data_IF_100615864904
#
_entry.id   IF_100615864904
#
_cell.length_a   1.000
_cell.length_b   1.000
_cell.length_c   1.000
_cell.angle_alpha   90.00
_cell.angle_beta   90.00
_cell.angle_gamma   90.00
#
_symmetry.space_group_name_H-M   'P 1'
#
loop_
_entity.id
_entity.type
_entity.pdbx_description
1 polymer ?
#
# COMPACT_ATOMS: atom_id res chain seq x y z
N UNK A 1 -18.99 -26.58 -20.36
CA UNK A 1 -17.94 -26.27 -21.20
C UNK A 1 -18.09 -23.97 -20.91
N UNK A 2 -17.13 -23.80 -20.25
CA UNK A 2 -17.80 -22.29 -19.89
C UNK A 2 -16.34 -22.28 -20.44
N UNK A 3 -16.51 -21.27 -21.62
CA UNK A 3 -15.68 -20.54 -22.11
C UNK A 3 -14.84 -18.91 -21.29
N UNK A 4 -13.87 -19.37 -20.89
CA UNK A 4 -12.76 -18.50 -20.26
C UNK A 4 -12.89 -17.15 -21.17
N UNK A 5 -13.46 -16.50 -20.43
CA UNK A 5 -13.50 -14.90 -20.86
C UNK A 5 -11.87 -14.55 -20.48
N UNK A 6 -11.03 -15.20 -21.84
CA UNK A 6 -9.84 -14.13 -21.70
C UNK A 6 -9.91 -12.18 -21.27
N UNK A 7 -9.50 -11.81 -20.46
CA UNK A 7 -9.78 -10.72 -20.22
C UNK A 7 -8.98 -9.77 -21.22
N UNK A 8 -9.85 -8.58 -22.04
CA UNK A 8 -9.05 -7.99 -23.22
C UNK A 8 -7.39 -7.03 -22.47
N UNK A 9 -6.11 -7.93 -22.94
CA UNK A 9 -5.10 -6.86 -22.60
C UNK A 9 -4.97 -5.54 -23.36
N UNK A 10 -6.20 -4.90 -24.07
CA UNK A 10 -5.94 -3.35 -24.08
C UNK A 10 -6.36 -2.49 -22.55
N UNK A 11 -5.38 -2.35 -21.78
CA UNK A 11 -6.02 -1.20 -20.67
C UNK A 11 -5.60 0.22 -21.29
N UNK A 12 -4.80 0.35 -21.76
CA UNK A 12 -4.88 2.00 -22.75
C UNK A 12 -5.85 2.06 -23.47
N UNK A 13 -7.12 1.91 -23.48
CA UNK A 13 -8.68 2.18 -24.24
C UNK A 13 -8.34 3.92 -24.87
N UNK A 14 -8.87 3.79 -26.31
CA UNK A 14 -8.24 5.12 -26.77
C UNK A 14 -8.57 6.30 -25.61
N UNK A 15 -7.34 7.83 -25.76
CA UNK A 15 -7.21 8.12 -24.84
C UNK A 15 -8.45 9.12 -24.49
N UNK A 16 -9.39 9.09 -25.15
CA UNK A 16 -10.72 9.83 -25.06
C UNK A 16 -11.96 9.38 -24.45
N UNK A 17 -11.34 8.01 -23.78
CA UNK A 17 -12.17 7.47 -22.86
C UNK A 17 -12.03 8.07 -21.52
N UNK A 18 -10.59 8.26 -20.88
CA UNK A 18 -10.38 8.60 -19.27
C UNK A 18 -11.38 9.79 -19.21
N UNK A 19 -11.33 10.84 -20.49
CA UNK A 19 -11.95 12.04 -20.19
C UNK A 19 -13.66 11.47 -19.68
N UNK A 20 -14.47 10.71 -20.40
CA UNK A 20 -15.49 10.04 -19.74
C UNK A 20 -15.80 9.54 -18.79
N UNK A 21 -14.68 8.50 -18.37
CA UNK A 21 -14.60 7.88 -16.86
C UNK A 21 -14.51 8.93 -15.97
N UNK A 22 -13.66 9.99 -15.89
CA UNK A 22 -13.58 10.98 -14.98
C UNK A 22 -14.75 11.88 -15.02
N UNK A 23 -15.57 11.96 -15.81
CA UNK A 23 -17.02 13.14 -15.42
C UNK A 23 -17.64 11.93 -14.97
N UNK A 24 -17.92 10.75 -15.46
CA UNK A 24 -18.37 9.70 -14.49
C UNK A 24 -18.66 9.28 -13.61
N UNK A 25 -17.07 9.54 -12.59
CA UNK A 25 -16.61 9.50 -11.53
C UNK A 25 -17.28 11.00 -10.95
N UNK A 26 -17.08 11.96 -11.24
CA UNK A 26 -17.14 12.90 -10.69
C UNK A 26 -18.88 13.43 -10.44
N UNK A 27 -19.63 12.86 -11.37
CA UNK A 27 -21.38 12.67 -11.37
C UNK A 27 -21.29 11.32 -9.95
N UNK A 28 -20.92 10.23 -9.87
CA UNK A 28 -21.27 9.35 -8.76
C UNK A 28 -20.67 9.97 -7.78
N UNK A 29 -19.51 10.61 -7.27
CA UNK A 29 -19.03 11.41 -6.31
C UNK A 29 -20.05 12.69 -5.96
N UNK A 30 -20.92 13.07 -6.94
CA UNK A 30 -21.88 14.20 -6.83
C UNK A 30 -20.95 15.52 -6.74
N UNK A 31 -19.92 15.25 -7.44
CA UNK A 31 -19.22 17.02 -7.79
C UNK A 31 -19.40 17.12 -9.17
N UNK A 32 -20.62 16.58 -9.72
CA UNK A 32 -20.65 17.17 -11.02
C UNK A 32 -22.37 16.62 -11.07
N UNK A 33 -23.32 17.67 -11.83
CA UNK A 33 -24.63 17.30 -11.86
C UNK A 33 -24.92 16.15 -13.38
N UNK A 34 -25.71 15.29 -12.96
CA UNK A 34 -25.77 13.99 -14.15
C UNK A 34 -26.33 14.22 -15.47
N UNK A 35 -26.40 15.77 -15.69
CA UNK A 35 -26.41 16.55 -17.19
C UNK A 35 -25.18 16.47 -17.77
N UNK A 36 -24.39 16.29 -16.85
CA UNK A 36 -22.95 16.53 -17.42
C UNK A 36 -22.61 15.17 -18.32
N UNK A 37 -23.39 14.08 -17.81
CA UNK A 37 -23.12 12.92 -18.94
C UNK A 37 -23.73 12.80 -20.40
N UNK A 38 -25.21 14.25 -20.27
CA UNK A 38 -25.18 14.26 -21.59
C UNK A 38 -24.26 14.81 -22.59
N UNK A 39 -23.75 15.41 -22.06
CA UNK A 39 -22.69 16.86 -23.40
C UNK A 39 -21.48 15.81 -23.70
N UNK A 40 -21.43 14.43 -22.94
CA UNK A 40 -20.03 14.00 -23.84
C UNK A 40 -20.07 13.14 -25.01
N UNK A 41 -19.84 13.91 -25.92
CA UNK A 41 -20.13 13.41 -27.30
C UNK A 41 -19.31 12.21 -27.92
N UNK A 42 -18.49 11.53 -27.15
CA UNK A 42 -17.14 10.37 -27.04
C UNK A 42 -18.58 9.13 -26.62
N UNK A 43 -19.48 9.21 -25.87
CA UNK A 43 -20.55 8.36 -26.20
C UNK A 43 -21.23 7.79 -27.10
N UNK A 44 -21.40 8.86 -28.53
CA UNK A 44 -21.59 8.27 -30.05
C UNK A 44 -20.76 7.46 -30.16
N UNK A 45 -19.36 7.47 -30.43
CA UNK A 45 -18.79 6.88 -30.80
C UNK A 45 -18.06 5.41 -30.14
N UNK A 46 -17.92 5.40 -28.41
CA UNK A 46 -17.58 4.46 -27.90
C UNK A 46 -18.64 3.65 -27.43
N UNK A 47 -18.56 2.51 -27.29
CA UNK A 47 -20.16 0.95 -27.42
C UNK A 47 -19.74 0.94 -25.48
N UNK A 48 -18.70 1.08 -25.43
CA UNK A 48 -18.11 0.67 -23.63
C UNK A 48 -18.41 1.91 -22.57
N UNK A 49 -17.98 2.93 -23.26
CA UNK A 49 -18.33 4.24 -22.04
C UNK A 49 -19.82 4.64 -22.37
N UNK A 50 -20.62 4.13 -23.18
CA UNK A 50 -22.15 4.23 -23.61
C UNK A 50 -22.96 2.90 -22.56
N UNK A 51 -22.27 2.33 -22.41
CA UNK A 51 -23.00 0.64 -21.82
C UNK A 51 -22.48 1.67 -20.04
N UNK A 52 -21.58 1.72 -19.71
CA UNK A 52 -21.01 2.23 -18.42
C UNK A 52 -21.78 3.48 -17.86
N UNK A 53 -22.09 4.62 -19.07
CA UNK A 53 -22.97 5.74 -18.63
C UNK A 53 -24.81 5.04 -18.64
N UNK A 54 -24.87 4.65 -19.00
CA UNK A 54 -26.12 3.81 -19.15
C UNK A 54 -26.18 3.33 -17.28
N UNK A 55 -25.67 2.29 -17.43
CA UNK A 55 -25.67 1.35 -15.90
C UNK A 55 -25.33 2.96 -14.58
N UNK A 56 -24.50 3.23 -15.09
CA UNK A 56 -24.14 5.05 -13.71
C UNK A 56 -25.76 5.31 -13.80
N UNK A 57 -25.94 5.39 -15.17
CA UNK A 57 -27.58 6.40 -14.80
C UNK A 57 -29.23 5.56 -14.04
N UNK A 58 -29.22 4.37 -14.83
CA UNK A 58 -29.69 3.35 -14.08
C UNK A 58 -29.56 3.05 -12.41
N UNK A 59 -28.10 3.18 -11.63
CA UNK A 59 -27.93 3.22 -10.42
C UNK A 59 -28.28 4.66 -9.66
N UNK A 60 -28.50 5.32 -10.60
CA UNK A 60 -28.19 7.20 -9.96
C UNK A 60 -30.09 7.16 -9.72
N UNK A 61 -30.81 6.70 -10.76
CA UNK A 61 -32.19 6.43 -10.80
C UNK A 61 -32.41 5.54 -9.52
N UNK A 62 -32.31 4.28 -9.24
CA UNK A 62 -32.63 3.82 -8.08
C UNK A 62 -32.34 4.20 -6.81
N UNK A 63 -30.91 5.11 -6.79
CA UNK A 63 -30.91 6.04 -5.48
C UNK A 63 -31.88 7.22 -5.36
N UNK A 64 -32.23 8.13 -6.62
CA UNK A 64 -33.14 9.16 -6.64
C UNK A 64 -34.40 8.75 -6.20
N UNK A 65 -34.57 7.40 -6.35
CA UNK A 65 -36.02 7.09 -5.07
C UNK A 65 -36.17 7.54 -4.08
N UNK A 66 -36.89 8.18 -3.58
CA UNK A 66 -37.20 8.38 -1.97
C UNK A 66 -36.92 6.98 -1.07
N UNK A 67 -36.06 6.78 -0.45
CA UNK A 67 -35.32 6.01 0.62
C UNK A 67 -37.18 6.43 1.45
N UNK A 68 -37.31 4.97 1.64
CA UNK A 68 -38.69 4.63 2.75
C UNK A 68 -38.02 5.02 3.97
N UNK A 69 -38.75 5.95 4.66
CA UNK A 69 -37.92 5.99 6.31
C UNK A 69 -37.32 4.73 6.82
N UNK A 70 -36.13 4.52 7.07
CA UNK A 70 -36.48 3.15 7.63
C UNK A 70 -36.29 3.61 9.46
N UNK A 71 -36.91 3.53 10.02
CA UNK A 71 -36.56 3.33 11.41
C UNK A 71 -34.97 3.23 12.18
N UNK A 72 -34.18 4.05 12.21
CA UNK A 72 -32.96 3.75 12.88
C UNK A 72 -33.11 3.39 13.92
N UNK A 73 -32.62 1.80 14.38
CA UNK A 73 -32.70 1.93 16.08
C UNK A 73 -31.93 3.32 16.99
N UNK A 74 -32.46 3.71 18.03
CA UNK A 74 -31.84 4.88 19.12
C UNK A 74 -30.56 4.55 19.48
N UNK A 75 -29.98 3.35 19.27
CA UNK A 75 -28.45 2.98 19.73
C UNK A 75 -27.56 2.61 18.23
N UNK A 76 -27.89 2.79 17.18
CA UNK A 76 -27.50 2.31 16.15
C UNK A 76 -26.05 3.10 16.25
N UNK A 77 -25.50 4.53 16.27
CA UNK A 77 -24.78 5.30 16.50
C UNK A 77 -23.78 4.61 17.28
N UNK A 78 -24.54 4.53 18.63
CA UNK A 78 -23.83 3.78 19.84
C UNK A 78 -22.87 2.49 19.28
N UNK A 79 -23.58 1.48 18.57
CA UNK A 79 -23.39 0.06 17.82
C UNK A 79 -21.97 0.68 17.37
N UNK A 80 -22.14 1.56 15.84
CA UNK A 80 -20.74 1.42 15.06
C UNK A 80 -20.07 2.00 15.70
N UNK A 81 -20.20 2.86 16.61
CA UNK A 81 -18.47 3.62 17.63
C UNK A 81 -18.08 2.77 18.29
N UNK A 82 -18.82 1.43 19.00
CA UNK A 82 -18.20 0.58 19.73
C UNK A 82 -17.85 -0.65 19.31
N UNK A 83 -18.62 -0.60 18.10
CA UNK A 83 -17.67 -2.17 16.69
C UNK A 83 -16.38 -1.07 16.23
N UNK A 84 -15.98 0.16 15.55
CA UNK A 84 -14.97 0.92 15.44
C UNK A 84 -14.16 0.97 16.37
N UNK A 85 -14.41 0.80 17.42
CA UNK A 85 -13.33 0.73 18.58
C UNK A 85 -12.33 -0.76 19.01
N UNK A 86 -13.72 -1.85 18.71
CA UNK A 86 -13.19 -2.95 18.68
C UNK A 86 -12.09 -3.41 18.02
N UNK A 87 -12.80 -3.22 16.68
CA UNK A 87 -11.88 -3.13 15.80
C UNK A 87 -11.01 -2.52 15.53
N UNK A 88 -10.60 -1.27 15.80
CA UNK A 88 -9.12 -0.39 16.00
C UNK A 88 -8.39 -1.40 17.44
N UNK A 89 -8.82 -1.28 18.00
CA UNK A 89 -7.69 -2.57 18.96
C UNK A 89 -7.72 -3.67 18.52
N UNK A 90 -8.34 -4.74 18.10
CA UNK A 90 -8.31 -5.72 17.51
C UNK A 90 -6.77 -5.22 16.26
N UNK A 91 -7.08 -4.41 15.27
CA UNK A 91 -5.89 -4.11 14.49
C UNK A 91 -4.51 -3.53 15.45
N UNK A 92 -4.38 -2.66 16.59
CA UNK A 92 -3.57 -2.31 17.34
C UNK A 92 -2.84 -3.63 17.65
N UNK A 93 -3.85 -4.72 18.48
CA UNK A 93 -3.22 -5.95 19.03
C UNK A 93 -2.30 -6.31 18.17
N UNK A 94 -3.08 -6.93 17.14
CA UNK A 94 -1.95 -7.47 15.96
C UNK A 94 -0.76 -7.50 15.75
N UNK A 95 -0.74 -5.81 15.22
CA UNK A 95 0.21 -5.37 15.13
C UNK A 95 1.63 -5.71 16.29
N UNK A 96 1.14 -5.43 17.69
CA UNK A 96 1.80 -5.32 18.84
C UNK A 96 2.43 -6.85 19.00
N UNK A 97 1.13 -8.00 18.29
CA UNK A 97 1.68 -9.27 18.51
C UNK A 97 3.00 -9.75 17.41
N UNK A 98 2.54 -9.33 16.23
CA UNK A 98 3.42 -9.53 15.15
C UNK A 98 4.77 -9.20 15.07
N UNK A 99 5.10 -7.46 15.98
CA UNK A 99 6.17 -6.84 16.43
C UNK A 99 6.92 -7.64 17.45
N UNK A 100 6.27 -7.71 18.55
CA UNK A 100 6.86 -9.21 19.73
C UNK A 100 7.08 -10.46 18.64
N UNK A 101 6.24 -10.94 18.02
CA UNK A 101 7.06 -12.41 17.44
C UNK A 101 8.14 -12.16 17.03
N UNK A 102 8.11 -11.27 16.32
CA UNK A 102 9.87 -10.88 15.32
C UNK A 102 10.66 -10.80 15.97
N UNK A 103 10.37 -9.53 17.57
CA UNK A 103 11.61 -9.34 18.08
C UNK A 103 12.19 -10.90 18.68
N UNK A 104 11.11 -11.70 19.09
CA UNK A 104 11.25 -12.97 19.82
C UNK A 104 12.48 -13.85 18.98
N UNK A 105 11.60 -13.65 17.44
CA UNK A 105 12.67 -14.42 16.42
C UNK A 105 14.00 -13.61 15.90
N UNK A 106 14.36 -12.44 16.37
CA UNK A 106 15.65 -11.96 16.10
C UNK A 106 16.12 -11.77 17.51
N UNK A 107 15.69 -12.63 18.79
CA UNK A 107 16.32 -12.34 19.61
C UNK A 107 17.05 -13.83 19.76
N UNK A 108 16.27 -14.69 18.92
CA UNK A 108 17.28 -16.46 18.98
C UNK A 108 17.80 -16.31 18.54
N UNK A 109 17.90 -15.74 17.18
CA UNK A 109 18.72 -15.65 15.88
C UNK A 109 20.08 -15.06 17.10
N UNK A 110 20.26 -13.37 17.20
CA UNK A 110 20.92 -13.41 18.08
C UNK A 110 21.67 -14.62 19.45
N UNK A 111 20.73 -15.02 19.62
CA UNK A 111 21.42 -15.97 21.08
C UNK A 111 22.01 -17.24 20.61
N UNK A 112 21.52 -17.55 19.15
CA UNK A 112 22.13 -18.27 18.04
C UNK A 112 23.72 -18.27 17.52
N UNK A 113 23.68 -16.92 17.15
CA UNK A 113 25.26 -16.55 16.79
C UNK A 113 26.18 -16.14 17.84
N UNK A 114 25.75 -15.64 18.99
CA UNK A 114 26.23 -15.60 20.14
C UNK A 114 27.15 -16.81 20.78
N UNK A 115 26.18 -17.94 20.48
CA UNK A 115 26.80 -19.18 21.34
C UNK A 115 27.33 -19.99 20.49
N UNK A 116 27.27 -19.53 18.91
CA UNK A 116 28.31 -19.99 17.76
C UNK A 116 29.64 -19.15 17.53
N UNK A 117 29.86 -18.08 18.31
CA UNK A 117 31.06 -17.19 18.18
C UNK A 117 31.66 -17.68 19.59
N UNK A 118 30.76 -17.63 20.51
CA UNK A 118 31.33 -18.12 22.20
C UNK A 118 32.09 -19.57 22.24
N UNK A 119 31.56 -20.13 20.97
CA UNK A 119 32.46 -21.52 21.08
C UNK A 119 33.35 -21.85 20.01
N UNK A 120 33.56 -20.89 19.15
CA UNK A 120 34.53 -21.00 18.56
C UNK A 120 36.05 -20.45 18.98
N UNK A 121 36.50 -21.98 18.87
CA UNK A 121 37.84 -21.96 19.69
C UNK A 121 38.73 -20.78 18.95
N UNK A 122 39.24 -20.29 20.33
CA UNK A 122 40.09 -18.87 20.09
C UNK A 122 41.29 -19.43 19.21
N UNK A 123 41.27 -19.38 18.09
CA UNK A 123 42.35 -19.55 16.83
C UNK A 123 43.47 -18.48 17.22
N UNK A 124 43.94 -18.42 18.74
CA UNK A 124 44.97 -17.00 18.89
C UNK A 124 45.76 -17.83 18.03
N UNK A 125 46.42 -17.40 17.34
CA UNK A 125 47.63 -16.93 16.91
C UNK A 125 48.68 -18.26 16.81
N UNK A 126 49.01 -18.95 15.72
CA UNK A 126 49.92 -19.50 15.00
C UNK A 126 50.27 -19.15 13.74
N UNK A 127 51.45 -18.52 13.85
CA UNK A 127 51.93 -17.92 12.45
C UNK A 127 51.19 -16.74 12.13
N UNK A 128 51.44 -15.69 12.31
CA UNK A 128 51.84 -14.17 11.46
C UNK A 128 53.04 -14.52 11.65
N UNK A 129 53.86 -15.04 10.74
CA UNK A 129 55.52 -14.72 10.46
C UNK A 129 55.16 -13.08 9.37
N UNK A 130 55.85 -12.46 9.77
CA UNK A 130 55.95 -10.91 8.77
C UNK A 130 57.12 -11.40 7.24
N UNK A 131 56.21 -11.94 6.33
CA UNK A 131 56.97 -12.19 5.01
C UNK A 131 57.54 -10.85 4.67
N UNK A 132 59.10 -10.68 4.67
CA UNK A 132 59.72 -9.59 4.45
C UNK A 132 59.83 -9.05 3.03
N UNK A 133 59.46 -7.56 2.46
CA UNK A 133 59.15 -7.11 1.36
C UNK A 133 60.01 -7.62 0.19
N UNK A 134 60.09 -7.78 -0.63
CA UNK A 134 60.09 -7.07 -2.38
C UNK A 134 60.71 -8.19 -3.22
N UNK A 135 60.69 -8.12 -4.94
CA UNK A 135 60.53 -6.67 -5.48
C UNK A 135 59.75 -6.77 -6.67
N UNK A 136 59.40 -5.22 -7.20
CA UNK A 136 58.62 -5.17 -8.13
C UNK A 136 59.45 -5.61 -9.53
N UNK A 137 58.23 -6.38 -10.28
CA UNK A 137 58.65 -6.79 -12.19
C UNK A 137 57.23 -7.10 -12.78
N UNK A 138 57.61 -5.52 -13.38
CA UNK A 138 56.57 -5.36 -14.81
C UNK A 138 56.91 -6.25 -16.23
N UNK A 139 55.89 -5.82 -17.36
CA UNK A 139 55.18 -6.85 -17.65
C UNK A 139 55.40 -8.25 -18.70
N UNK A 140 55.00 -9.28 -18.72
CA UNK A 140 55.35 -10.22 -19.77
C UNK A 140 54.24 -10.91 -19.71
N UNK A 141 53.70 -11.16 -21.26
CA UNK A 141 53.08 -12.18 -21.88
C UNK A 141 51.92 -12.87 -21.38
N UNK A 142 50.47 -12.84 -22.44
CA UNK A 142 49.80 -13.25 -22.60
C UNK A 142 49.69 -14.84 -21.95
N UNK A 143 47.94 -14.82 -21.26
CA UNK A 143 48.02 -16.12 -21.05
C UNK A 143 47.74 -17.04 -22.38
N UNK A 144 47.87 -18.05 -22.70
CA UNK A 144 47.98 -19.60 -23.27
C UNK A 144 46.82 -19.80 -22.38
N UNK A 145 45.39 -20.62 -22.92
CA UNK A 145 44.23 -21.21 -22.53
C UNK A 145 44.71 -22.39 -21.99
N UNK A 146 44.30 -22.43 -20.73
CA UNK A 146 44.69 -23.86 -20.07
C UNK A 146 42.88 -24.31 -19.88
N UNK A 147 42.59 -25.46 -20.60
CA UNK A 147 41.81 -26.78 -20.59
C UNK A 147 41.99 -26.63 -18.79
N UNK A 148 40.44 -26.89 -18.41
CA UNK A 148 40.20 -28.39 -17.57
C UNK A 148 40.37 -28.26 -15.91
N UNK A 149 39.83 -27.40 -15.46
CA UNK A 149 39.16 -27.55 -14.23
C UNK A 149 37.64 -27.80 -14.08
N UNK A 150 36.81 -28.47 -14.01
CA UNK A 150 35.25 -29.08 -13.42
C UNK A 150 34.77 -28.14 -12.93
N UNK A 151 33.61 -26.64 -13.26
CA UNK A 151 32.66 -26.26 -12.47
C UNK A 151 32.09 -26.93 -11.49
N UNK A 152 32.55 -26.64 -10.21
CA UNK A 152 31.02 -27.06 -9.42
C UNK A 152 29.20 -26.79 -10.35
N UNK A 153 29.07 -27.95 -10.55
CA UNK A 153 27.71 -27.66 -11.05
C UNK A 153 27.02 -26.97 -10.83
N UNK A 154 26.54 -25.53 -11.11
CA UNK A 154 24.91 -24.80 -10.54
C UNK A 154 24.30 -25.03 -11.10
N UNK A 155 23.31 -26.20 -10.12
CA UNK A 155 22.43 -26.27 -10.13
C UNK A 155 21.26 -25.28 -10.63
N UNK A 156 20.34 -25.23 -12.24
CA UNK A 156 19.74 -24.55 -12.29
C UNK A 156 18.60 -24.40 -11.58
N UNK A 157 18.42 -22.97 -10.58
CA UNK A 157 17.35 -22.71 -9.84
C UNK A 157 15.96 -23.01 -10.81
N UNK A 158 15.27 -24.42 -11.10
CA UNK A 158 14.40 -24.55 -11.49
C UNK A 158 12.54 -23.42 -10.94
N UNK A 159 13.07 -22.13 -11.41
CA UNK A 159 12.11 -21.30 -10.49
C UNK A 159 10.81 -21.63 -10.74
N UNK A 160 10.06 -22.73 -12.00
CA UNK A 160 9.00 -23.46 -12.20
C UNK A 160 8.67 -23.88 -11.17
N UNK A 161 9.15 -25.16 -10.28
CA UNK A 161 9.43 -25.70 -8.98
C UNK A 161 9.16 -24.62 -8.26
N UNK A 162 9.37 -23.88 -7.91
CA UNK A 162 9.50 -22.55 -6.54
C UNK A 162 7.84 -22.12 -7.02
N UNK A 163 7.71 -21.80 -8.32
CA UNK A 163 6.37 -21.05 -8.72
C UNK A 163 5.13 -21.99 -8.31
N UNK A 164 5.59 -23.55 -9.09
CA UNK A 164 4.37 -24.26 -8.41
C UNK A 164 4.09 -24.28 -6.89
N UNK A 165 5.42 -25.24 -6.25
CA UNK A 165 4.86 -24.72 -4.77
C UNK A 165 4.08 -23.66 -3.72
N UNK A 166 4.37 -22.80 -4.86
CA UNK A 166 3.92 -21.12 -4.06
C UNK A 166 2.41 -21.26 -4.25
N UNK A 167 2.19 -21.86 -6.00
CA UNK A 167 0.58 -21.81 -6.22
C UNK A 167 -0.24 -22.87 -5.61
N UNK A 168 0.43 -24.51 -5.05
CA UNK A 168 -0.73 -25.26 -4.19
C UNK A 168 -0.93 -24.45 -3.13
N UNK A 169 0.87 -23.59 -2.56
CA UNK A 169 -0.10 -22.91 -0.91
C UNK A 169 -0.89 -21.89 -0.57
N UNK A 170 -0.95 -21.10 -1.79
CA UNK A 170 -2.07 -20.13 -2.14
C UNK A 170 -3.46 -20.84 -2.19
N UNK A 171 -3.41 -21.96 -3.13
CA UNK A 171 -4.60 -22.65 -3.32
C UNK A 171 -5.22 -23.28 -2.13
N UNK A 172 -4.26 -23.88 -1.22
CA UNK A 172 -4.43 -23.93 0.14
C UNK A 172 -5.14 -23.56 1.09
N UNK A 173 -4.55 -22.17 0.92
CA UNK A 173 -5.24 -20.87 2.05
C UNK A 173 -6.32 -20.92 1.91
N UNK A 174 -7.01 -20.99 3.35
CA UNK A 174 -8.73 -20.58 3.19
C UNK A 174 -9.00 -19.37 3.03
N UNK A 175 -9.99 -19.27 1.68
CA UNK A 175 -10.03 -17.89 1.58
C UNK A 175 -11.06 -17.56 2.49
N UNK A 176 -10.70 -16.25 3.35
CA UNK A 176 -11.45 -14.96 3.18
C UNK A 176 -10.89 -13.51 2.67
N UNK A 177 -11.69 -12.57 2.60
CA UNK A 177 -11.43 -11.48 1.60
C UNK A 177 -10.72 -10.87 0.70
N UNK A 178 -11.41 -11.84 -0.57
CA UNK A 178 -11.16 -10.57 -1.55
C UNK A 178 -12.80 -10.41 -2.00
N UNK A 179 -13.82 -10.16 -1.14
CA UNK A 179 -15.27 -9.61 -1.40
C UNK A 179 -15.43 -8.13 -0.38
N UNK A 180 -14.06 -7.85 0.06
CA UNK A 180 -14.10 -6.16 0.94
C UNK A 180 -13.66 -5.44 0.15
N UNK A 181 -13.27 -5.78 -1.16
CA UNK A 181 -12.37 -4.04 -1.89
C UNK A 181 -13.49 -3.32 -2.59
N UNK A 182 -14.29 -3.62 -2.85
CA UNK A 182 -15.49 -3.14 -3.84
C UNK A 182 -16.17 -2.05 -3.09
N UNK A 183 -16.36 -2.05 -1.44
CA UNK A 183 -17.09 -1.14 -0.54
C UNK A 183 -15.96 -0.16 -0.24
N UNK A 184 -14.84 -0.16 -0.73
CA UNK A 184 -13.44 0.71 -0.11
C UNK A 184 -13.84 2.08 -0.21
N UNK A 185 -14.44 2.60 -1.46
CA UNK A 185 -15.07 4.16 -1.57
C UNK A 185 -16.27 4.86 -0.75
N UNK A 186 -17.00 3.80 0.00
CA UNK A 186 -18.00 3.92 0.84
C UNK A 186 -17.71 4.00 2.26
N UNK A 187 -17.12 3.45 2.51
CA UNK A 187 -16.41 3.36 3.93
C UNK A 187 -15.84 4.75 4.16
N UNK A 188 -14.88 5.27 3.22
CA UNK A 188 -13.95 6.37 3.21
C UNK A 188 -14.93 7.49 3.13
N UNK A 189 -16.37 7.81 2.56
CA UNK A 189 -17.07 8.41 2.75
C UNK A 189 -17.82 8.97 4.02
N UNK A 190 -18.55 7.83 4.42
CA UNK A 190 -18.72 7.90 5.61
C UNK A 190 -18.13 8.10 6.79
N UNK A 191 -16.79 8.15 6.82
CA UNK A 191 -15.75 8.43 7.66
C UNK A 191 -15.47 10.00 7.33
N UNK A 192 -15.29 10.67 6.03
CA UNK A 192 -14.90 11.89 5.71
C UNK A 192 -16.20 12.51 5.83
N UNK A 193 -17.80 12.31 5.74
CA UNK A 193 -18.69 12.81 6.08
C UNK A 193 -19.43 13.61 6.84
N UNK A 194 -18.47 13.50 8.36
CA UNK A 194 -18.20 14.33 9.53
C UNK A 194 -17.51 15.45 9.45
N UNK A 195 -16.43 15.21 8.68
CA UNK A 195 -15.42 16.09 8.34
C UNK A 195 -15.59 16.97 7.84
N UNK A 196 -16.53 17.31 6.58
CA UNK A 196 -17.25 18.12 5.57
C UNK A 196 -17.95 19.48 6.86
N UNK A 197 -17.26 20.37 7.40
CA UNK A 197 -17.65 21.32 8.32
C UNK A 197 -18.40 22.49 7.35
N UNK A 198 -19.51 22.08 8.06
CA UNK A 198 -20.63 23.39 7.25
C UNK A 198 -20.31 24.64 7.37
N UNK A 199 -20.15 25.59 6.79
CA UNK A 199 -20.00 26.56 6.41
C UNK A 199 -20.48 27.25 6.99
N UNK A 200 -21.08 27.39 8.49
CA UNK A 200 -21.45 28.54 9.26
C UNK A 200 -21.32 29.08 10.42
N UNK A 201 -21.67 30.26 10.82
CA UNK A 201 -21.47 31.44 11.09
C UNK A 201 -20.90 31.47 12.31
N UNK A 202 -19.79 32.10 13.30
CA UNK A 202 -19.12 32.39 14.88
C UNK A 202 -19.79 31.05 15.52
N UNK A 203 -19.18 29.90 15.21
CA UNK A 203 -19.42 29.17 16.46
C UNK A 203 -18.60 28.99 17.64
N UNK A 204 -18.91 29.43 19.00
CA UNK A 204 -18.38 29.30 20.28
C UNK A 204 -17.49 28.29 20.59
N UNK A 205 -16.99 27.22 19.83
CA UNK A 205 -16.20 26.59 20.50
C UNK A 205 -14.97 27.01 19.44
N UNK A 206 -15.10 28.03 18.58
CA UNK A 206 -13.97 28.97 17.77
C UNK A 206 -13.30 29.66 19.21
N UNK A 207 -14.08 30.34 19.48
CA UNK A 207 -13.77 31.04 20.79
C UNK A 207 -13.07 30.63 21.63
N UNK A 208 -14.03 29.24 22.31
CA UNK A 208 -13.25 28.32 23.46
C UNK A 208 -11.67 27.89 22.97
N UNK A 209 -11.43 27.80 21.63
CA UNK A 209 -9.91 27.25 21.29
C UNK A 209 -8.97 28.69 20.90
N UNK A 210 -9.58 29.72 21.16
CA UNK A 210 -8.72 30.88 20.80
C UNK A 210 -7.40 30.72 21.96
N UNK A 211 -7.91 30.83 23.27
CA UNK A 211 -6.47 30.52 24.06
C UNK A 211 -4.91 29.92 23.97
N UNK A 212 -5.22 28.49 23.18
CA UNK A 212 -4.69 27.42 22.88
C UNK A 212 -4.33 27.47 21.17
N UNK A 213 -4.64 28.26 20.71
CA UNK A 213 -4.37 29.19 19.37
C UNK A 213 -3.13 30.33 19.54
N UNK A 214 -3.48 31.09 20.89
CA UNK A 214 -2.46 31.49 21.03
C UNK A 214 -1.27 31.41 22.25
N UNK A 215 -1.27 30.60 22.89
CA UNK A 215 -0.15 29.90 23.42
C UNK A 215 0.61 28.91 22.73
N UNK A 216 -0.04 28.32 21.15
CA UNK A 216 0.82 27.63 20.46
C UNK A 216 1.68 28.94 19.47
N UNK A 217 1.10 30.13 19.40
CA UNK A 217 1.46 31.19 18.76
C UNK A 217 2.78 31.90 19.72
N UNK A 218 2.74 31.68 20.66
CA UNK A 218 3.34 32.23 21.86
C UNK A 218 4.98 30.88 21.89
N UNK A 219 4.82 30.18 21.40
CA UNK A 219 6.39 29.24 21.29
C UNK A 219 7.30 29.63 20.78
N UNK A 220 8.33 29.99 21.50
CA UNK A 220 9.70 30.57 21.52
C UNK A 220 9.74 29.34 20.25
N UNK A 221 10.92 30.43 19.26
CA UNK A 221 11.13 29.83 17.87
C UNK A 221 11.77 28.20 18.25
N UNK A 222 12.69 27.74 19.17
CA UNK A 222 13.34 26.89 19.51
C UNK A 222 12.48 25.61 19.43
N UNK A 223 10.74 25.39 20.56
CA UNK A 223 9.85 25.50 20.43
C UNK A 223 9.51 24.45 19.07
N UNK A 224 9.40 25.32 17.98
CA UNK A 224 8.50 25.37 16.66
C UNK A 224 10.07 24.35 15.98
N UNK A 225 11.33 24.50 15.93
CA UNK A 225 12.64 23.76 15.19
C UNK A 225 12.35 22.76 15.84
N UNK A 226 11.67 22.19 16.91
CA UNK A 226 12.02 20.96 17.49
C UNK A 226 10.73 20.00 16.64
N UNK A 227 9.86 20.72 15.94
CA UNK A 227 8.90 19.72 15.64
C UNK A 227 8.91 20.19 13.69
N UNK A 228 10.04 20.75 13.43
CA UNK A 228 10.88 20.44 12.19
C UNK A 228 11.13 18.98 11.69
N UNK A 229 11.46 18.84 12.42
CA UNK A 229 12.17 17.02 11.75
C UNK A 229 10.79 15.63 10.71
N UNK A 230 9.66 16.25 11.33
CA UNK A 230 8.67 14.99 11.13
C UNK A 230 8.06 15.29 9.44
N UNK A 231 8.09 16.15 9.70
CA UNK A 231 7.54 16.26 8.09
C UNK A 231 8.15 15.51 6.77
N UNK A 232 9.71 15.76 6.42
CA UNK A 232 10.43 15.09 5.59
C UNK A 232 10.53 13.59 6.01
N UNK A 233 10.54 13.57 6.89
CA UNK A 233 10.17 11.83 7.02
C UNK A 233 9.12 11.01 6.99
N UNK A 234 8.07 11.80 7.11
CA UNK A 234 6.59 11.69 6.90
C UNK A 234 6.59 11.29 4.60
N UNK A 235 6.84 12.54 4.31
CA UNK A 235 7.18 12.95 2.98
C UNK A 235 8.50 12.02 1.98
N UNK A 236 9.61 11.50 2.62
CA UNK A 236 10.66 10.76 1.90
C UNK A 236 9.62 9.16 2.29
N UNK A 237 9.01 8.83 3.24
CA UNK A 237 8.40 7.51 3.50
C UNK A 237 6.99 7.59 2.63
N UNK A 238 6.45 8.60 2.28
CA UNK A 238 5.08 8.72 1.28
C UNK A 238 5.89 8.29 0.01
N UNK A 239 6.90 9.12 -0.77
CA UNK A 239 7.07 9.12 -1.66
C UNK A 239 8.22 7.84 -2.32
N UNK A 240 8.66 7.13 -1.40
CA UNK A 240 9.28 5.45 -1.48
C UNK A 240 8.04 4.51 -1.28
N UNK A 241 6.90 4.80 -0.75
CA UNK A 241 5.91 4.13 -0.77
C UNK A 241 4.88 4.07 -1.97
N UNK A 242 4.87 5.41 -3.08
CA UNK A 242 4.35 5.56 -4.46
C UNK A 242 4.94 5.09 -5.16
N UNK A 243 6.38 4.81 -5.57
CA UNK A 243 7.73 4.32 -5.75
C UNK A 243 7.64 3.03 -5.81
N UNK A 244 7.67 2.43 -4.14
CA UNK A 244 7.51 1.00 -4.13
C UNK A 244 6.30 0.34 -5.32
N UNK A 245 4.91 0.50 -5.01
CA UNK A 245 3.66 0.72 -5.89
C UNK A 245 3.36 0.70 -7.06
N UNK A 246 4.25 1.65 -7.54
CA UNK A 246 4.43 2.26 -8.79
C UNK A 246 4.78 1.25 -9.87
N UNK A 247 6.36 0.39 -9.35
CA UNK A 247 7.13 -0.49 -9.69
C UNK A 247 7.23 -2.08 -9.79
N UNK A 248 5.90 -2.16 -9.29
CA UNK A 248 5.06 -3.32 -9.56
C UNK A 248 4.85 -3.73 -11.49
N UNK A 249 5.69 -4.49 -11.82
CA UNK A 249 5.72 -4.84 -13.27
C UNK A 249 4.85 -6.38 -13.06
N UNK A 250 3.54 -5.57 -13.72
CA UNK A 250 3.06 -7.49 -14.17
C UNK A 250 3.80 -8.42 -14.50
N UNK A 251 4.04 -9.64 -14.40
CA UNK A 251 4.50 -10.38 -14.56
C UNK A 251 3.44 -10.98 -15.74
N UNK A 252 3.76 -10.45 -17.17
CA UNK A 252 3.08 -11.31 -18.50
C UNK A 252 4.09 -12.15 -18.55
#
# INVERSE_FOLDING_TARGET
MFKTHEPPEDADGPPDCRATVDRLQAVLDGDAPPEALETDHHLLVCTTCRERTGAARALLAVLARPAVPTAVPADFSVRVVTALRAERHARTRRGVYRAAAGLAVAATVLLAVFVVIARAPNRDTANHQPASQGPTTEPSSAPAVREDAPAPEARPIHLNEAVAHTEEAIRGAPRPIMESVSAAPKVFDLLTGPLKMPAHPTDPVTAALAPTRKSLAELPGAARAGLEPVTGTAEKAFARFLSDVGSIKPNS
#
